data_IF_823275098799
#
_entry.id   IF_823275098799
#
_cell.length_a   1.000
_cell.length_b   1.000
_cell.length_c   1.000
_cell.angle_alpha   90.00
_cell.angle_beta   90.00
_cell.angle_gamma   90.00
#
_symmetry.space_group_name_H-M   'P 1'
#
loop_
_entity.id
_entity.type
_entity.pdbx_description
1 polymer ?
#
# COMPACT_ATOMS: atom_id res chain seq x y z
N UNK A 1 18.92 3.21 43.05
CA UNK A 1 17.82 2.64 42.46
C UNK A 1 17.38 4.25 41.49
N UNK A 2 18.31 3.85 40.19
CA UNK A 2 17.76 4.52 38.83
C UNK A 2 18.69 4.31 37.63
N UNK A 3 19.07 3.13 37.84
CA UNK A 3 19.38 2.90 35.96
C UNK A 3 18.34 3.52 35.26
N UNK A 4 18.42 4.39 34.56
CA UNK A 4 18.38 5.22 32.95
C UNK A 4 18.41 4.56 31.87
N UNK A 5 18.73 3.14 31.69
CA UNK A 5 19.45 2.32 30.94
C UNK A 5 18.45 2.43 29.54
N UNK A 6 18.82 3.67 28.97
CA UNK A 6 19.08 3.99 27.23
C UNK A 6 17.29 2.88 26.68
N UNK A 7 16.14 3.37 26.93
CA UNK A 7 14.80 2.73 26.46
C UNK A 7 14.84 3.98 25.11
N UNK A 8 15.16 3.45 23.96
CA UNK A 8 14.55 4.06 22.92
C UNK A 8 13.12 5.27 23.46
N UNK A 9 13.29 6.27 23.07
CA UNK A 9 11.98 7.00 22.52
C UNK A 9 10.39 6.18 22.26
N UNK A 10 9.90 6.32 22.01
CA UNK A 10 8.44 5.38 21.85
C UNK A 10 8.27 5.95 20.12
N UNK A 11 8.41 7.43 19.85
CA UNK A 11 8.47 7.39 18.40
C UNK A 11 9.52 6.52 17.34
N UNK A 12 10.44 6.65 18.05
CA UNK A 12 11.57 5.69 17.14
C UNK A 12 11.34 4.03 17.18
N UNK A 13 10.88 3.82 18.68
CA UNK A 13 10.62 1.90 18.53
C UNK A 13 8.98 1.88 17.03
N UNK A 14 8.11 3.17 16.95
CA UNK A 14 7.24 3.11 16.44
C UNK A 14 7.71 3.33 14.32
N UNK A 15 9.32 3.63 14.25
CA UNK A 15 9.54 3.71 13.01
C UNK A 15 9.73 4.75 12.53
N UNK A 16 9.66 5.72 13.40
CA UNK A 16 9.27 7.39 13.17
C UNK A 16 10.55 8.14 13.30
N UNK A 17 11.29 8.69 12.59
CA UNK A 17 12.64 9.95 12.64
C UNK A 17 12.42 11.10 13.73
N UNK A 18 13.22 11.31 14.00
CA UNK A 18 13.36 12.34 15.49
C UNK A 18 12.55 13.98 14.46
N UNK A 19 13.21 14.09 13.21
CA UNK A 19 12.20 15.04 12.21
C UNK A 19 10.89 14.89 12.21
N UNK A 20 10.57 13.47 12.28
CA UNK A 20 8.96 13.11 11.57
C UNK A 20 8.39 13.79 13.38
N UNK A 21 8.56 13.45 14.19
CA UNK A 21 8.85 13.33 15.78
C UNK A 21 8.03 14.77 15.95
N UNK A 22 9.30 16.01 15.69
CA UNK A 22 9.01 17.39 16.01
C UNK A 22 8.32 17.83 14.65
N UNK A 23 8.07 17.60 13.69
CA UNK A 23 6.84 17.69 12.70
C UNK A 23 5.47 17.51 13.36
N UNK A 24 5.30 16.41 13.64
CA UNK A 24 3.80 15.66 14.13
C UNK A 24 3.65 16.96 15.98
N UNK A 25 4.46 17.42 16.61
CA UNK A 25 4.22 17.93 17.35
C UNK A 25 4.13 19.46 17.21
N UNK A 26 5.17 19.66 16.55
CA UNK A 26 4.45 21.04 15.62
C UNK A 26 2.96 21.39 14.79
N UNK A 27 2.39 19.91 14.25
CA UNK A 27 1.38 19.77 13.48
C UNK A 27 0.15 19.76 14.90
N UNK A 28 0.59 19.70 15.71
CA UNK A 28 -0.71 19.55 16.82
C UNK A 28 -0.14 20.55 18.03
N UNK A 29 0.46 21.33 17.76
CA UNK A 29 1.03 21.93 18.67
C UNK A 29 0.95 22.00 20.63
N UNK A 30 1.61 20.68 20.73
CA UNK A 30 1.81 20.01 21.37
C UNK A 30 2.18 18.51 21.45
N UNK A 31 2.96 17.63 22.32
CA UNK A 31 3.33 16.63 22.17
C UNK A 31 1.85 15.47 22.08
N UNK A 32 2.23 14.64 21.23
CA UNK A 32 1.13 13.40 20.80
C UNK A 32 1.00 12.64 22.01
N UNK A 33 -0.05 11.99 22.02
CA UNK A 33 -0.46 10.77 23.40
C UNK A 33 -0.12 9.60 22.41
N UNK A 34 -0.02 8.52 22.99
CA UNK A 34 0.36 7.31 22.15
C UNK A 34 -0.80 6.97 21.26
N UNK A 35 -1.44 6.70 21.03
CA UNK A 35 -2.38 6.64 20.23
C UNK A 35 -2.04 7.25 18.99
N UNK A 36 -1.98 9.03 18.88
CA UNK A 36 -2.05 9.95 17.95
C UNK A 36 -0.46 9.12 17.24
N UNK A 37 0.29 9.50 18.24
CA UNK A 37 1.71 9.16 17.35
C UNK A 37 1.73 7.26 16.97
N UNK A 38 0.86 6.62 17.54
CA UNK A 38 0.74 5.11 16.67
C UNK A 38 0.00 5.19 15.26
N UNK A 39 -0.98 6.36 15.59
CA UNK A 39 -2.07 6.64 14.17
C UNK A 39 -0.90 7.53 13.27
N UNK A 40 -0.06 8.53 13.75
CA UNK A 40 1.08 9.19 12.85
C UNK A 40 2.32 8.17 11.89
N UNK A 41 2.73 6.80 12.81
CA UNK A 41 3.34 6.20 12.39
C UNK A 41 3.24 5.19 11.21
N UNK A 42 1.98 4.79 11.36
CA UNK A 42 0.77 3.78 10.45
C UNK A 42 1.27 5.11 8.88
N UNK A 43 0.27 6.11 9.32
CA UNK A 43 -0.12 6.80 7.94
C UNK A 43 1.03 7.77 7.20
N UNK A 44 2.28 8.20 7.96
CA UNK A 44 3.51 8.35 7.25
C UNK A 44 4.82 7.22 6.91
N UNK A 45 4.51 5.85 7.31
CA UNK A 45 5.01 4.82 6.94
C UNK A 45 5.01 5.24 5.18
N UNK A 46 6.41 4.45 4.28
CA UNK A 46 6.26 4.54 2.65
C UNK A 46 5.03 4.17 1.98
N UNK A 47 4.42 2.77 2.97
CA UNK A 47 3.53 2.07 2.27
C UNK A 47 2.32 3.21 2.13
N UNK A 48 1.68 4.08 2.94
CA UNK A 48 0.52 4.82 3.33
C UNK A 48 1.02 6.22 2.25
N UNK A 49 2.43 6.51 2.76
CA UNK A 49 2.39 7.97 2.38
C UNK A 49 3.08 8.13 0.95
N UNK A 50 3.77 7.15 0.33
CA UNK A 50 4.41 7.39 -0.80
C UNK A 50 5.51 8.40 -0.86
N UNK A 51 6.29 8.55 0.74
CA UNK A 51 7.17 9.93 0.86
C UNK A 51 8.15 9.52 0.13
N UNK A 52 8.82 8.42 -0.54
CA UNK A 52 10.11 8.72 -1.39
C UNK A 52 9.64 8.55 -2.90
N UNK A 53 8.63 7.72 -3.33
CA UNK A 53 8.34 7.43 -4.57
C UNK A 53 7.34 8.42 -5.53
N UNK A 54 6.77 9.33 -4.36
CA UNK A 54 5.60 10.63 -4.58
C UNK A 54 5.80 11.71 -5.73
N UNK A 55 7.36 11.93 -5.78
CA UNK A 55 7.83 12.99 -6.08
C UNK A 55 8.59 12.75 -7.86
N UNK A 56 8.30 10.95 -7.94
CA UNK A 56 8.56 10.51 -8.90
C UNK A 56 7.46 10.20 -9.77
N UNK A 57 6.47 9.51 -9.35
CA UNK A 57 5.30 9.61 -9.66
C UNK A 57 3.98 10.66 -10.35
N UNK A 58 4.86 11.97 -9.68
CA UNK A 58 3.99 12.98 -10.21
C UNK A 58 4.91 13.60 -11.70
N UNK A 59 5.64 12.90 -12.24
CA UNK A 59 6.00 13.68 -13.31
C UNK A 59 5.53 12.70 -14.74
N UNK A 60 4.81 11.38 -14.12
CA UNK A 60 3.85 10.85 -15.24
C UNK A 60 2.80 11.48 -15.90
N UNK A 61 2.23 11.63 -16.97
CA UNK A 61 1.01 12.13 -17.56
C UNK A 61 0.29 11.56 -16.87
N UNK A 62 -1.01 12.09 -16.62
CA UNK A 62 -2.07 12.20 -16.00
C UNK A 62 -3.26 12.35 -16.46
N UNK A 63 -3.23 13.34 -17.61
CA UNK A 63 -4.42 13.96 -18.17
C UNK A 63 -4.68 13.53 -19.78
N UNK A 64 -5.58 13.08 -19.71
CA UNK A 64 -6.18 12.64 -21.27
C UNK A 64 -7.69 13.15 -21.75
N UNK A 65 -8.13 13.15 -22.52
CA UNK A 65 -9.58 13.68 -23.19
C UNK A 65 -10.51 12.13 -22.43
N UNK A 66 -9.84 11.19 -22.53
CA UNK A 66 -10.08 10.06 -22.47
C UNK A 66 -10.13 9.24 -20.85
N UNK A 67 -9.58 10.24 -19.95
CA UNK A 67 -9.54 9.85 -18.45
C UNK A 67 -10.57 10.29 -17.70
N UNK A 68 -11.24 9.49 -17.72
CA UNK A 68 -12.79 9.93 -16.51
C UNK A 68 -12.31 10.34 -15.31
N UNK A 69 -11.58 9.41 -14.81
CA UNK A 69 -10.91 9.53 -13.00
C UNK A 69 -9.30 9.64 -13.12
N UNK A 70 -8.40 10.32 -12.74
CA UNK A 70 -7.02 10.52 -12.45
C UNK A 70 -7.05 9.65 -11.36
N UNK A 71 -5.44 9.61 -11.37
CA UNK A 71 -4.78 9.67 -9.89
C UNK A 71 -5.17 10.27 -8.24
N UNK A 72 -5.82 9.54 -7.65
CA UNK A 72 -6.28 10.12 -6.58
C UNK A 72 -7.18 9.40 -5.74
N UNK A 73 -8.08 8.33 -6.24
CA UNK A 73 -9.65 8.10 -5.84
C UNK A 73 -8.89 6.33 -5.98
N UNK A 74 -10.04 5.59 -6.41
CA UNK A 74 -9.73 4.12 -5.90
C UNK A 74 -10.16 3.18 -7.09
N UNK A 75 -9.65 4.03 -7.72
CA UNK A 75 -9.25 3.67 -9.48
C UNK A 75 -8.94 4.12 -10.25
N UNK A 76 -8.11 4.16 -11.41
CA UNK A 76 -8.14 4.92 -12.42
C UNK A 76 -9.40 4.56 -13.24
N UNK A 77 -9.82 5.14 -14.05
CA UNK A 77 -11.34 5.14 -15.00
C UNK A 77 -10.97 5.78 -16.38
N UNK A 78 -11.08 5.01 -17.40
CA UNK A 78 -10.97 5.35 -18.81
C UNK A 78 -12.35 5.48 -19.15
N UNK A 79 -12.49 6.75 -20.07
CA UNK A 79 -13.60 5.95 -21.36
C UNK A 79 -13.02 5.05 -22.69
N UNK A 80 -13.96 3.93 -22.78
CA UNK A 80 -13.30 2.95 -23.73
C UNK A 80 -14.00 3.08 -25.03
N UNK A 81 -15.04 4.02 -25.10
CA UNK A 81 -16.30 4.26 -26.13
C UNK A 81 -17.55 3.79 -25.63
N UNK A 82 -18.70 3.75 -26.66
CA UNK A 82 -20.32 3.46 -26.38
C UNK A 82 -20.68 3.80 -25.02
N UNK A 83 -20.40 5.09 -24.39
CA UNK A 83 -20.53 4.71 -23.22
C UNK A 83 -20.22 4.31 -22.20
N UNK A 84 -18.94 3.75 -21.90
CA UNK A 84 -18.95 2.38 -21.22
C UNK A 84 -17.22 3.14 -20.55
N UNK A 85 -17.20 3.22 -19.26
CA UNK A 85 -16.00 3.22 -18.57
C UNK A 85 -15.40 2.17 -18.23
N UNK A 86 -13.66 2.11 -18.40
CA UNK A 86 -13.00 0.68 -17.46
C UNK A 86 -12.49 1.29 -16.65
N UNK A 87 -12.84 1.09 -15.03
CA UNK A 87 -11.93 1.34 -14.02
C UNK A 87 -11.21 0.22 -14.12
N UNK A 88 -9.19 0.35 -13.81
CA UNK A 88 -8.47 0.20 -13.33
C UNK A 88 -7.43 0.18 -12.66
N UNK A 89 -6.98 -0.78 -12.02
CA UNK A 89 -6.39 -0.46 -10.49
C UNK A 89 -4.95 -1.71 -10.73
N UNK A 90 -3.56 -1.61 -10.26
CA UNK A 90 -3.14 -2.22 -9.82
C UNK A 90 -2.58 -2.73 -8.67
N UNK A 91 -2.39 -3.50 -7.49
CA UNK A 91 -1.45 -3.54 -5.80
C UNK A 91 -0.68 -4.65 -6.12
N UNK A 92 0.08 -4.63 -4.67
CA UNK A 92 0.89 -5.63 -4.28
C UNK A 92 0.83 -6.02 -2.94
N UNK A 93 1.12 -7.28 -3.11
CA UNK A 93 0.44 -7.87 -1.60
C UNK A 93 1.84 -8.81 -1.05
N UNK A 94 3.25 -7.96 -1.34
CA UNK A 94 4.36 -8.94 -1.64
C UNK A 94 4.80 -9.19 -0.26
N UNK A 95 4.41 -8.53 0.79
CA UNK A 95 5.52 -8.92 2.32
C UNK A 95 4.61 -9.95 2.74
N UNK A 96 3.46 -9.77 2.85
CA UNK A 96 2.01 -11.22 3.30
C UNK A 96 2.27 -12.30 2.74
N UNK A 97 2.12 -12.81 1.51
CA UNK A 97 2.66 -13.05 0.44
C UNK A 97 3.90 -14.39 0.91
N UNK A 98 4.82 -13.33 1.15
CA UNK A 98 6.30 -14.09 1.40
C UNK A 98 6.51 -14.96 2.74
N UNK A 99 5.47 -14.58 3.63
CA UNK A 99 5.34 -15.00 4.55
C UNK A 99 4.20 -16.15 4.80
N UNK A 100 2.70 -15.77 4.93
CA UNK A 100 1.97 -17.02 4.25
C UNK A 100 1.43 -16.43 2.57
N UNK A 101 1.72 -17.23 2.41
CA UNK A 101 1.45 -17.51 0.45
C UNK A 101 0.13 -17.54 0.51
N UNK A 102 -0.80 -18.69 0.46
CA UNK A 102 -2.42 -18.64 0.03
C UNK A 102 -3.23 -17.12 0.60
N UNK A 103 -3.17 -16.68 1.81
CA UNK A 103 -3.38 -15.74 2.50
C UNK A 103 -3.38 -14.31 2.15
N UNK A 104 -1.52 -14.39 1.94
CA UNK A 104 -1.73 -13.39 1.44
C UNK A 104 -1.68 -12.85 -0.17
N UNK A 105 -2.11 -13.78 -1.15
CA UNK A 105 -2.70 -13.92 -1.98
C UNK A 105 -4.09 -13.44 -2.06
N UNK A 106 -4.61 -13.97 -1.72
CA UNK A 106 -6.36 -14.23 -1.14
C UNK A 106 -7.05 -12.68 -0.80
N UNK A 107 -5.94 -12.70 0.42
CA UNK A 107 -6.15 -10.78 0.93
C UNK A 107 -5.75 -9.64 -0.53
N UNK A 108 -4.72 -9.59 -1.22
CA UNK A 108 -4.48 -8.80 -2.08
C UNK A 108 -5.36 -8.72 -3.84
N UNK A 109 -5.88 -10.16 -3.82
CA UNK A 109 -7.29 -10.15 -4.59
C UNK A 109 -8.76 -9.72 -3.83
N UNK A 110 -8.66 -9.76 -2.43
CA UNK A 110 -9.90 -9.30 -2.33
C UNK A 110 -10.08 -7.52 -2.44
N UNK A 111 -8.84 -7.30 -2.00
CA UNK A 111 -8.06 -5.65 -1.67
C UNK A 111 -8.21 -4.76 -3.54
N UNK A 112 -8.08 -5.82 -4.18
CA UNK A 112 -8.30 -5.10 -5.64
C UNK A 112 -9.32 -4.53 -5.83
N UNK A 113 -10.22 -6.27 -5.53
CA UNK A 113 -11.65 -6.30 -6.08
C UNK A 113 -12.88 -4.76 -5.32
N UNK A 114 -12.34 -4.64 -3.86
CA UNK A 114 -12.86 -3.98 -3.38
C UNK A 114 -12.71 -2.40 -3.62
N UNK A 115 -11.37 -1.72 -4.45
CA UNK A 115 -11.17 -0.40 -5.01
C UNK A 115 -12.16 -0.57 -6.14
N UNK A 116 -12.08 -1.65 -7.10
CA UNK A 116 -12.98 -1.40 -8.11
C UNK A 116 -14.37 -1.52 -7.79
N UNK A 117 -15.17 -1.73 -6.55
CA UNK A 117 -16.32 -1.83 -6.56
C UNK A 117 -16.61 -0.37 -5.96
N UNK A 118 -15.56 -0.54 -5.12
CA UNK A 118 -15.12 1.63 -4.53
C UNK A 118 -16.00 2.36 -5.69
N UNK A 119 -15.19 2.17 -6.99
CA UNK A 119 -15.37 3.08 -7.82
C UNK A 119 -16.62 2.82 -8.42
N UNK A 120 -18.10 1.87 -8.31
CA UNK A 120 -19.03 1.43 -8.77
C UNK A 120 -18.90 0.58 -10.15
N UNK A 121 -18.15 0.18 -10.56
CA UNK A 121 -17.71 -1.16 -11.34
C UNK A 121 -17.88 -2.11 -11.00
N UNK A 122 -18.14 -2.91 -12.02
CA UNK A 122 -18.17 -4.36 -11.77
C UNK A 122 -16.92 -4.99 -12.20
N UNK A 123 -16.28 -6.04 -11.23
CA UNK A 123 -14.69 -6.27 -11.59
C UNK A 123 -15.24 -7.61 -13.26
N UNK A 124 -14.72 -7.68 -13.99
CA UNK A 124 -14.95 -8.40 -14.85
C UNK A 124 -13.43 -9.40 -15.37
N UNK A 125 -12.82 -9.08 -14.64
CA UNK A 125 -11.23 -9.61 -14.97
C UNK A 125 -10.22 -9.53 -14.02
N UNK A 126 -9.20 -10.40 -14.13
CA UNK A 126 -8.36 -10.06 -13.07
C UNK A 126 -7.14 -10.61 -13.46
N UNK A 127 -6.18 -10.15 -13.07
CA UNK A 127 -4.69 -10.45 -13.92
C UNK A 127 -3.41 -10.68 -12.98
N UNK A 128 -2.76 -11.14 -12.86
CA UNK A 128 -1.80 -11.54 -11.41
C UNK A 128 -0.02 -11.50 -12.34
N UNK A 129 0.38 -10.37 -12.52
CA UNK A 129 1.55 -10.45 -13.12
C UNK A 129 3.16 -10.86 -11.35
N UNK A 130 3.08 -12.33 -11.34
CA UNK A 130 3.42 -13.10 -10.63
C UNK A 130 5.06 -13.03 -10.87
N UNK A 131 5.79 -12.84 -9.80
CA UNK A 131 7.51 -12.73 -10.07
C UNK A 131 7.95 -13.92 -8.93
N UNK A 132 8.52 -15.22 -9.20
CA UNK A 132 9.22 -15.70 -7.86
C UNK A 132 10.86 -16.22 -7.63
N UNK A 133 11.56 -16.50 -6.86
CA UNK A 133 12.46 -17.12 -7.50
C UNK A 133 12.44 -18.54 -7.98
N UNK A 134 13.69 -19.09 -8.14
CA UNK A 134 14.12 -20.23 -8.99
C UNK A 134 12.88 -21.66 -8.56
N UNK A 135 12.03 -22.24 -9.04
CA UNK A 135 11.59 -23.21 -9.12
C UNK A 135 11.61 -24.47 -8.60
N UNK A 136 12.96 -24.71 -8.54
CA UNK A 136 13.87 -25.72 -8.08
C UNK A 136 14.17 -25.27 -6.39
N UNK A 137 14.34 -23.95 -5.90
CA UNK A 137 14.26 -24.13 -4.76
C UNK A 137 13.00 -23.97 -4.20
N UNK A 138 12.88 -25.29 -2.95
CA UNK A 138 11.64 -25.72 -1.82
C UNK A 138 10.95 -24.77 -2.07
N UNK A 139 11.77 -23.28 -0.95
CA UNK A 139 11.31 -21.99 -0.87
C UNK A 139 9.98 -21.36 -1.67
N UNK A 140 10.64 -21.28 -2.39
CA UNK A 140 10.21 -20.40 -3.72
C UNK A 140 8.92 -21.13 -4.67
N UNK A 141 8.84 -21.99 -4.63
CA UNK A 141 8.04 -23.31 -5.37
C UNK A 141 6.57 -23.24 -4.23
N UNK A 142 7.14 -23.02 -3.26
CA UNK A 142 6.07 -23.07 -1.58
C UNK A 142 4.95 -21.77 -2.21
N UNK A 143 5.93 -20.62 -1.91
CA UNK A 143 5.50 -19.66 -2.36
C UNK A 143 4.51 -19.23 -3.35
N UNK A 144 4.99 -19.49 -5.05
CA UNK A 144 4.45 -20.03 -5.81
C UNK A 144 3.17 -20.35 -5.89
N UNK A 145 2.78 -21.80 -5.44
CA UNK A 145 2.35 -22.81 -5.30
C UNK A 145 1.02 -21.88 -4.57
N UNK A 146 1.20 -22.17 -3.16
CA UNK A 146 0.71 -20.92 -2.37
C UNK A 146 -0.30 -19.74 -2.76
N UNK A 147 0.76 -18.93 -3.62
CA UNK A 147 -0.13 -17.67 -4.28
C UNK A 147 -1.04 -18.08 -5.46
N UNK A 148 -0.46 -18.74 -6.10
CA UNK A 148 -1.69 -19.75 -7.00
C UNK A 148 -2.91 -19.97 -6.50
N UNK A 149 -2.52 -20.38 -5.79
CA UNK A 149 -3.92 -21.39 -4.90
C UNK A 149 -4.86 -20.32 -4.16
N UNK A 150 -4.37 -19.20 -3.85
CA UNK A 150 -4.96 -18.43 -2.65
C UNK A 150 -5.91 -17.22 -3.86
#
# INVERSE_FOLDING_TARGET
MAEQGIEGSLHRELGLTDEEYERICSILDREPNHLELAMFSVMWSEHCSYKSSRIHLKRFPTEAPWVLVGPGEGAGVVDVGDGIGAAIRIESHNHPSAIEPYQGAATGAGGILRDIFSMGARPIALMDPLRFGPLDDPRSRWIAEGVVSG
#
